data_IF_270914917852
#
_entry.id   IF_270914917852
#
_cell.length_a   1.000
_cell.length_b   1.000
_cell.length_c   1.000
_cell.angle_alpha   90.00
_cell.angle_beta   90.00
_cell.angle_gamma   90.00
#
_symmetry.space_group_name_H-M   'P 1'
#
loop_
_entity.id
_entity.type
_entity.pdbx_description
1 polymer ?
#
# COMPACT_ATOMS: atom_id res chain seq x y z
N UNK A 1 16.32 12.40 12.07
CA UNK A 1 16.16 11.68 10.87
C UNK A 1 16.00 10.18 11.39
N UNK A 2 14.65 9.23 10.53
CA UNK A 2 14.47 8.06 10.96
C UNK A 2 15.36 6.99 9.48
N UNK A 3 15.52 6.61 9.77
CA UNK A 3 16.37 5.37 8.41
C UNK A 3 16.11 3.97 8.88
N UNK A 4 15.54 3.21 8.15
CA UNK A 4 15.41 1.95 8.36
C UNK A 4 15.38 0.94 7.03
N UNK A 5 16.59 -0.21 7.33
CA UNK A 5 16.95 -1.15 6.81
C UNK A 5 15.92 -3.10 7.01
N UNK A 6 15.79 -3.38 6.20
CA UNK A 6 15.25 -4.71 6.41
C UNK A 6 15.89 -5.29 4.85
N UNK A 7 16.14 -6.76 5.40
CA UNK A 7 16.29 -7.72 4.12
C UNK A 7 15.44 -9.44 4.80
N UNK A 8 15.11 -9.61 4.00
CA UNK A 8 14.13 -10.48 3.71
C UNK A 8 14.50 -11.73 4.12
N UNK A 9 14.03 -12.83 5.04
CA UNK A 9 14.23 -13.66 5.67
C UNK A 9 14.90 -15.14 4.47
N UNK A 10 16.08 -15.91 5.18
CA UNK A 10 16.07 -17.03 4.76
C UNK A 10 16.85 -16.54 3.08
N UNK A 11 17.44 -15.41 2.86
CA UNK A 11 18.44 -15.32 1.94
C UNK A 11 18.03 -15.27 0.69
N UNK A 12 16.16 -14.49 0.41
CA UNK A 12 16.17 -14.11 -0.34
C UNK A 12 15.95 -13.46 -1.43
N UNK A 13 17.24 -12.58 -1.35
CA UNK A 13 17.70 -11.39 -1.71
C UNK A 13 16.99 -10.39 -1.73
N UNK A 14 15.66 -10.24 -1.26
CA UNK A 14 14.90 -8.91 -0.35
C UNK A 14 15.19 -8.22 0.29
N UNK A 15 15.34 -6.82 0.05
CA UNK A 15 15.91 -6.03 0.66
C UNK A 15 15.13 -4.43 0.72
N UNK A 16 14.87 -3.75 1.95
CA UNK A 16 14.02 -2.47 1.41
C UNK A 16 14.91 -1.46 2.36
N UNK A 17 15.09 -0.35 1.77
CA UNK A 17 15.79 0.91 2.72
C UNK A 17 15.16 2.00 2.15
N UNK A 18 14.87 2.53 3.78
CA UNK A 18 14.17 4.12 3.56
C UNK A 18 14.91 5.25 4.78
N UNK A 19 14.46 6.28 4.18
CA UNK A 19 15.41 7.28 5.10
C UNK A 19 14.28 8.28 5.15
N UNK A 20 13.74 8.71 6.22
CA UNK A 20 13.02 10.23 6.83
C UNK A 20 13.59 10.86 7.21
N UNK A 21 12.40 12.33 7.64
CA UNK A 21 12.75 13.49 8.21
C UNK A 21 11.44 13.94 8.68
N UNK A 22 11.35 14.49 9.89
CA UNK A 22 10.48 15.19 10.44
C UNK A 22 10.57 16.50 11.00
N UNK A 23 10.00 17.57 10.17
CA UNK A 23 10.21 19.03 10.74
C UNK A 23 9.05 19.68 11.37
N UNK A 24 9.19 20.17 12.54
CA UNK A 24 8.59 20.91 13.32
C UNK A 24 8.39 22.53 13.59
N UNK A 25 7.67 22.96 13.08
CA UNK A 25 6.93 24.59 12.95
C UNK A 25 6.31 25.04 13.83
N UNK A 26 6.81 26.08 14.62
CA UNK A 26 6.10 26.99 15.79
C UNK A 26 5.09 25.70 17.27
N UNK A 27 6.30 24.62 16.61
CA UNK A 27 5.18 23.69 17.60
C UNK A 27 3.83 23.02 17.36
N UNK A 28 3.49 23.55 16.29
CA UNK A 28 1.99 22.89 16.00
C UNK A 28 1.90 22.73 14.57
N UNK A 29 3.12 22.78 14.12
CA UNK A 29 2.97 21.80 12.81
C UNK A 29 4.17 21.15 12.81
N UNK A 30 4.18 19.91 12.12
CA UNK A 30 4.69 18.83 11.99
C UNK A 30 4.57 18.20 10.67
N UNK A 31 5.54 18.57 9.91
CA UNK A 31 5.81 17.93 8.16
C UNK A 31 6.44 16.41 8.19
N UNK A 32 6.15 15.52 7.99
CA UNK A 32 6.54 14.11 7.55
C UNK A 32 7.24 14.09 6.35
N UNK A 33 8.38 13.44 6.00
CA UNK A 33 8.81 13.10 4.84
C UNK A 33 10.13 11.77 4.61
N UNK A 34 9.39 10.87 4.07
CA UNK A 34 10.25 9.91 3.50
C UNK A 34 10.07 9.23 2.28
N UNK A 35 11.80 8.51 1.95
CA UNK A 35 11.64 8.22 0.47
C UNK A 35 12.54 6.76 0.70
N UNK A 36 11.80 5.63 0.36
CA UNK A 36 12.48 4.66 0.02
C UNK A 36 12.41 3.82 -1.45
N UNK A 37 13.22 2.53 -1.16
CA UNK A 37 13.63 1.64 -2.53
C UNK A 37 13.38 0.01 -1.79
N UNK A 38 12.34 -0.46 -2.37
CA UNK A 38 12.32 -1.97 -2.07
C UNK A 38 12.89 -2.88 -3.41
N UNK A 39 13.54 -3.83 -3.29
CA UNK A 39 13.58 -4.87 -4.43
C UNK A 39 13.30 -6.18 -3.30
N UNK A 40 12.68 -7.03 -4.76
CA UNK A 40 12.00 -8.43 -4.63
C UNK A 40 12.08 -9.12 -5.78
N UNK A 41 12.73 -10.40 -4.99
CA UNK A 41 13.04 -11.22 -5.65
C UNK A 41 11.43 -12.37 -5.80
N UNK A 42 11.08 -12.57 -7.25
CA UNK A 42 9.97 -13.66 -7.55
C UNK A 42 8.76 -13.09 -6.74
N UNK A 43 8.80 -11.82 -6.64
CA UNK A 43 7.81 -11.19 -5.44
C UNK A 43 7.39 -9.83 -6.43
N UNK A 44 6.02 -9.01 -6.01
CA UNK A 44 5.81 -7.83 -6.33
C UNK A 44 5.20 -7.49 -5.21
N UNK A 45 5.13 -6.47 -4.72
CA UNK A 45 4.46 -5.94 -3.23
C UNK A 45 4.36 -7.14 -2.57
N UNK A 46 4.79 -8.03 -1.96
CA UNK A 46 4.63 -9.72 -1.24
C UNK A 46 3.73 -9.91 -1.80
N UNK A 47 3.28 -9.72 -3.18
CA UNK A 47 2.35 -11.12 -3.70
C UNK A 47 3.70 -11.83 -4.76
N UNK A 48 3.52 -13.33 -4.81
CA UNK A 48 3.94 -14.35 -5.73
C UNK A 48 3.06 -14.65 -6.37
N UNK A 49 3.30 -14.98 -7.72
CA UNK A 49 2.85 -15.78 -8.90
C UNK A 49 3.58 -16.69 -9.71
N UNK A 50 3.05 -17.60 -9.63
CA UNK A 50 3.89 -19.17 -9.69
C UNK A 50 3.28 -19.58 -11.49
N UNK A 51 4.10 -20.17 -12.60
CA UNK A 51 3.58 -20.77 -13.17
C UNK A 51 3.31 -19.98 -14.53
N UNK A 52 2.81 -20.13 -15.32
CA UNK A 52 2.79 -19.43 -16.63
C UNK A 52 2.31 -17.58 -16.43
N UNK A 53 2.28 -17.57 -15.20
CA UNK A 53 1.74 -15.87 -14.70
C UNK A 53 3.35 -15.46 -13.73
N UNK A 54 4.42 -16.29 -14.18
CA UNK A 54 5.19 -15.96 -13.04
C UNK A 54 5.92 -14.61 -13.47
N UNK A 55 6.25 -13.78 -12.27
CA UNK A 55 7.13 -12.15 -12.22
C UNK A 55 8.78 -13.07 -11.91
N UNK A 56 9.11 -12.07 -12.44
CA UNK A 56 10.77 -12.13 -12.28
C UNK A 56 11.71 -11.58 -11.60
N UNK A 57 12.55 -11.80 -11.15
CA UNK A 57 13.78 -11.10 -10.28
C UNK A 57 13.86 -10.06 -10.41
N UNK A 58 14.20 -9.31 -8.82
CA UNK A 58 14.80 -7.91 -8.94
C UNK A 58 14.13 -7.05 -9.84
N UNK A 59 12.53 -7.47 -8.59
CA UNK A 59 11.29 -6.15 -8.66
C UNK A 59 11.80 -4.58 -8.17
N UNK A 60 11.75 -3.80 -8.43
CA UNK A 60 12.06 -2.55 -7.94
C UNK A 60 10.80 -1.65 -8.06
N UNK A 61 10.96 -1.52 -6.13
CA UNK A 61 9.85 -0.28 -6.17
C UNK A 61 10.37 1.01 -5.23
N UNK A 62 9.70 1.66 -5.73
CA UNK A 62 10.45 3.29 -4.98
C UNK A 62 9.48 3.86 -4.57
N UNK A 63 9.80 4.18 -3.53
CA UNK A 63 8.73 4.85 -2.91
C UNK A 63 8.63 5.84 -2.12
N UNK A 64 7.92 7.29 -1.83
CA UNK A 64 7.68 8.51 -1.16
C UNK A 64 6.53 8.64 -0.56
N UNK A 65 6.75 9.14 0.28
CA UNK A 65 5.64 9.64 1.90
C UNK A 65 5.95 11.38 1.99
N UNK A 66 4.75 12.03 1.88
CA UNK A 66 4.49 13.00 3.10
C UNK A 66 3.50 13.12 3.65
N UNK A 67 3.52 13.20 5.06
CA UNK A 67 2.59 13.58 5.96
C UNK A 67 2.60 15.23 6.93
N UNK A 68 1.60 15.48 6.92
CA UNK A 68 1.01 16.60 7.82
C UNK A 68 0.54 16.72 9.00
N UNK A 69 1.25 17.00 10.34
CA UNK A 69 0.37 16.81 11.25
C UNK A 69 0.11 18.52 11.94
N UNK A 70 -1.15 18.66 12.06
CA UNK A 70 -1.83 19.88 13.05
C UNK A 70 -2.25 19.54 14.48
N UNK A 71 -1.35 20.46 15.34
CA UNK A 71 -1.86 20.50 16.12
C UNK A 71 -2.88 21.47 16.64
N UNK A 72 -4.32 21.04 17.34
CA UNK A 72 -5.94 21.86 17.35
C UNK A 72 -5.59 21.84 18.95
N UNK A 73 -4.78 22.33 20.14
CA UNK A 73 -5.13 22.20 21.33
C UNK A 73 -4.37 20.58 21.53
N UNK A 74 -5.41 19.82 22.37
CA UNK A 74 -4.47 18.62 22.40
C UNK A 74 -4.69 17.59 21.22
N UNK A 75 -5.32 18.02 20.07
CA UNK A 75 -5.87 17.36 19.42
C UNK A 75 -5.13 17.20 17.98
N UNK A 76 -4.96 16.09 17.47
CA UNK A 76 -4.16 16.22 16.30
C UNK A 76 -5.06 16.03 14.59
N UNK A 77 -4.97 16.86 14.00
CA UNK A 77 -5.30 16.44 12.61
C UNK A 77 -3.83 16.51 11.63
N UNK A 78 -3.90 14.90 11.19
CA UNK A 78 -2.93 14.76 10.44
C UNK A 78 -3.49 13.95 8.75
N UNK A 79 -2.55 14.35 7.81
CA UNK A 79 -2.85 14.25 6.47
C UNK A 79 -1.50 13.48 5.88
N UNK A 80 -1.35 12.22 5.12
CA UNK A 80 -0.86 11.63 4.77
C UNK A 80 -1.26 11.67 3.14
N UNK A 81 -0.26 11.00 2.33
CA UNK A 81 0.00 10.54 1.09
C UNK A 81 1.24 10.05 0.80
N UNK A 82 1.07 8.76 0.10
CA UNK A 82 2.31 8.21 -0.21
C UNK A 82 1.76 7.80 -1.59
N UNK A 83 3.22 7.99 -2.60
CA UNK A 83 3.30 7.71 -4.40
C UNK A 83 4.53 6.64 -4.21
N UNK A 84 3.69 5.42 -4.98
CA UNK A 84 4.71 4.25 -4.97
C UNK A 84 4.94 4.38 -6.24
N UNK A 85 6.24 4.10 -7.19
CA UNK A 85 6.61 3.64 -8.23
C UNK A 85 7.49 2.34 -8.45
N UNK A 86 6.65 1.49 -9.40
CA UNK A 86 7.47 -0.28 -9.13
C UNK A 86 7.24 -0.96 -10.54
N UNK A 87 8.70 -1.19 -11.14
CA UNK A 87 8.88 -2.09 -11.82
C UNK A 87 9.52 -2.93 -11.97
N UNK A 88 8.69 -4.02 -12.93
CA UNK A 88 8.70 -5.66 -12.49
C UNK A 88 8.83 -5.86 -13.87
N UNK A 89 9.92 -6.99 -13.51
CA UNK A 89 10.22 -8.21 -14.71
C UNK A 89 9.73 -9.13 -14.82
N UNK A 90 10.02 -10.32 -15.97
CA UNK A 90 9.36 -11.03 -16.50
C UNK A 90 10.02 -11.81 -16.61
N UNK A 91 9.12 -13.63 -16.69
CA UNK A 91 10.26 -14.52 -16.74
C UNK A 91 10.31 -14.93 -18.54
N UNK A 92 11.26 -15.61 -19.00
CA UNK A 92 10.98 -16.08 -20.24
C UNK A 92 9.63 -16.94 -20.64
N UNK A 93 9.20 -17.69 -19.27
CA UNK A 93 8.04 -18.72 -19.62
C UNK A 93 7.11 -18.29 -19.32
N UNK A 94 7.02 -16.78 -19.10
CA UNK A 94 5.62 -16.33 -18.18
C UNK A 94 4.76 -15.90 -19.76
N UNK A 95 3.43 -16.61 -19.54
CA UNK A 95 2.85 -15.22 -20.69
C UNK A 95 2.38 -14.25 -20.49
N UNK A 96 3.14 -13.37 -19.17
CA UNK A 96 3.11 -11.93 -19.30
C UNK A 96 4.73 -11.59 -19.98
N UNK A 97 4.61 -11.04 -21.13
CA UNK A 97 5.75 -10.49 -21.83
C UNK A 97 6.12 -9.34 -21.59
N UNK A 98 5.47 -8.38 -20.71
CA UNK A 98 5.91 -7.14 -20.30
C UNK A 98 4.88 -6.54 -19.21
N UNK A 99 5.47 -5.86 -18.19
CA UNK A 99 4.82 -4.81 -17.38
C UNK A 99 5.03 -3.39 -17.54
N UNK A 100 4.51 -2.57 -18.30
CA UNK A 100 4.72 -0.97 -17.69
C UNK A 100 4.94 -0.62 -16.78
N UNK A 101 5.71 0.43 -16.22
CA UNK A 101 5.86 1.39 -14.67
C UNK A 101 4.62 1.52 -14.23
N UNK A 102 4.64 1.09 -13.30
CA UNK A 102 2.88 0.73 -12.36
C UNK A 102 3.25 1.92 -11.57
N UNK A 103 2.60 2.34 -11.13
CA UNK A 103 2.16 3.52 -10.37
C UNK A 103 1.25 3.68 -9.01
N UNK A 104 1.14 3.56 -8.06
CA UNK A 104 0.24 3.56 -7.42
C UNK A 104 0.27 4.84 -6.20
N UNK A 105 -0.86 5.09 -5.58
CA UNK A 105 -1.03 6.23 -4.82
C UNK A 105 -2.05 6.09 -3.64
N UNK A 106 -1.75 6.49 -2.57
CA UNK A 106 -2.92 6.48 -1.31
C UNK A 106 -2.88 7.42 -0.19
N UNK A 107 -3.96 7.85 -0.05
CA UNK A 107 -4.75 9.10 1.02
C UNK A 107 -4.75 9.02 2.66
N UNK A 108 -4.19 9.43 3.42
CA UNK A 108 -4.79 9.44 4.75
C UNK A 108 -5.57 10.37 5.32
N UNK A 109 -6.63 10.93 5.72
CA UNK A 109 -6.72 11.74 6.68
C UNK A 109 -7.26 11.41 7.81
N UNK A 110 -6.35 11.83 9.09
CA UNK A 110 -7.19 11.40 10.11
C UNK A 110 -7.34 12.79 11.30
N UNK A 111 -8.43 12.59 12.19
CA UNK A 111 -8.46 13.53 13.49
C UNK A 111 -8.71 12.48 14.94
N UNK A 112 -7.57 12.79 15.80
CA UNK A 112 -7.18 12.58 16.72
C UNK A 112 -7.72 13.19 18.29
N UNK A 113 -8.87 12.93 19.10
CA UNK A 113 -9.25 13.73 20.09
C UNK A 113 -8.52 13.20 21.22
N UNK A 114 -7.64 13.86 22.05
CA UNK A 114 -6.76 12.91 23.21
C UNK A 114 -7.98 13.85 24.19
N UNK A 115 -8.62 12.97 24.75
CA UNK A 115 -9.09 13.57 26.26
C UNK A 115 -8.60 13.73 27.85
N UNK A 116 -7.72 12.89 27.96
CA UNK A 116 -6.54 12.78 28.92
C UNK A 116 -5.30 12.11 28.29
N UNK A 117 -4.54 12.08 29.37
CA UNK A 117 -3.25 11.02 28.61
C UNK A 117 -3.47 9.84 28.85
N UNK A 118 -5.11 9.36 29.11
CA UNK A 118 -5.00 7.85 28.78
C UNK A 118 -6.10 7.51 27.74
N UNK A 119 -6.89 8.42 27.78
CA UNK A 119 -8.26 8.25 26.75
C UNK A 119 -7.36 8.88 25.23
N UNK A 120 -7.92 8.59 23.79
CA UNK A 120 -7.79 8.91 22.53
C UNK A 120 -8.69 8.08 21.70
N UNK A 121 -9.89 8.52 20.93
CA UNK A 121 -10.24 8.62 20.00
C UNK A 121 -10.46 9.42 18.59
N UNK A 122 -10.74 9.07 17.95
CA UNK A 122 -10.63 9.61 16.35
C UNK A 122 -11.70 9.04 15.30
N UNK A 123 -11.42 9.79 14.21
CA UNK A 123 -12.04 8.94 12.99
C UNK A 123 -10.67 9.40 11.97
N UNK A 124 -11.17 8.76 10.72
CA UNK A 124 -10.20 8.28 9.71
C UNK A 124 -11.23 8.18 8.22
N UNK A 125 -10.44 8.69 7.64
CA UNK A 125 -10.83 8.72 5.90
C UNK A 125 -9.62 8.06 5.00
N UNK A 126 -9.73 7.09 4.15
CA UNK A 126 -8.51 6.67 4.09
C UNK A 126 -9.10 6.29 1.82
N UNK A 127 -8.32 6.44 1.21
CA UNK A 127 -8.15 6.00 0.38
C UNK A 127 -6.47 5.02 -0.18
N UNK A 128 -7.05 3.79 0.01
CA UNK A 128 -6.04 2.94 0.07
C UNK A 128 -4.84 2.82 -0.90
N UNK A 129 -3.77 2.29 -0.92
CA UNK A 129 -3.51 2.29 -2.03
C UNK A 129 -3.67 1.66 -3.76
N UNK A 130 -3.91 2.58 -4.72
CA UNK A 130 -4.34 2.01 -6.06
C UNK A 130 -3.68 2.36 -6.99
N UNK A 131 -3.99 1.70 -8.03
CA UNK A 131 -3.15 1.82 -9.32
C UNK A 131 -4.04 2.76 -9.92
N UNK A 132 -3.02 4.01 -10.37
CA UNK A 132 -3.10 5.26 -11.07
C UNK A 132 -2.34 4.95 -12.43
N UNK A 133 -1.42 4.24 -13.07
CA UNK A 133 -0.92 4.18 -13.99
C UNK A 133 -0.03 2.82 -13.98
N UNK A 134 -0.19 2.39 -15.44
CA UNK A 134 0.51 0.97 -15.28
C UNK A 134 -0.57 -0.35 -16.27
N UNK A 135 0.17 -0.89 -17.26
CA UNK A 135 -0.12 -1.76 -18.04
C UNK A 135 0.45 -3.59 -17.94
N UNK A 136 -0.01 -4.37 -18.67
CA UNK A 136 0.44 -5.85 -18.96
C UNK A 136 0.35 -6.16 -20.22
N UNK A 137 1.55 -6.44 -20.55
CA UNK A 137 1.18 -6.81 -21.71
C UNK A 137 1.31 -8.50 -21.84
N UNK A 138 -0.02 -9.44 -22.23
CA UNK A 138 0.27 -11.04 -21.93
C UNK A 138 -0.38 -11.87 -23.40
N UNK A 139 0.82 -12.81 -23.77
CA UNK A 139 0.90 -13.87 -24.58
C UNK A 139 -0.20 -14.91 -24.55
N UNK A 140 -1.18 -14.56 -25.14
CA UNK A 140 -2.46 -15.79 -25.26
C UNK A 140 -2.70 -16.62 -26.94
N UNK A 141 -2.66 -17.78 -26.70
CA UNK A 141 -2.79 -18.72 -27.63
C UNK A 141 -4.22 -18.37 -28.43
N UNK A 142 -4.17 -17.83 -29.82
CA UNK A 142 -5.04 -17.36 -30.57
C UNK A 142 -5.91 -18.74 -31.28
N UNK A 143 -5.08 -19.51 -31.86
CA UNK A 143 -5.02 -20.98 -32.90
C UNK A 143 -4.27 -21.70 -32.89
N UNK A 144 -4.71 -22.94 -32.95
CA UNK A 144 -3.74 -24.59 -33.16
C UNK A 144 -4.21 -24.56 -35.09
N UNK A 145 -2.88 -24.43 -35.32
CA UNK A 145 -2.96 -24.92 -36.97
C UNK A 145 -2.99 -26.12 -36.99
N UNK A 146 -3.04 -26.91 -38.16
CA UNK A 146 -3.43 -28.23 -38.55
C UNK A 146 -2.24 -29.35 -38.00
N UNK A 147 -0.85 -28.77 -38.16
CA UNK A 147 0.04 -29.33 -37.84
C UNK A 147 0.36 -29.35 -36.25
N UNK A 148 -0.39 -28.89 -35.55
CA UNK A 148 -0.30 -28.91 -34.00
C UNK A 148 0.36 -27.49 -33.48
N UNK A 149 0.99 -26.45 -34.42
CA UNK A 149 1.48 -25.43 -34.35
C UNK A 149 0.60 -24.29 -33.76
N UNK A 150 0.91 -23.55 -32.56
CA UNK A 150 0.13 -22.67 -31.78
C UNK A 150 0.52 -21.31 -32.12
N UNK A 151 -0.75 -20.69 -32.80
CA UNK A 151 -0.21 -19.37 -32.95
C UNK A 151 -0.57 -18.10 -31.78
N UNK A 152 -0.03 -17.10 -31.20
CA UNK A 152 -0.65 -16.54 -30.77
C UNK A 152 -0.19 -14.97 -30.72
N UNK A 153 -0.97 -14.13 -29.98
CA UNK A 153 -1.47 -13.11 -30.00
C UNK A 153 -1.45 -12.48 -28.80
N UNK A 154 -0.57 -10.87 -28.92
CA UNK A 154 -0.53 -10.50 -27.83
C UNK A 154 -1.78 -9.23 -27.22
N UNK A 155 -1.80 -8.94 -26.13
CA UNK A 155 -3.23 -8.51 -25.66
C UNK A 155 -2.60 -7.50 -24.12
N UNK A 156 -2.38 -6.25 -24.52
CA UNK A 156 -2.21 -4.90 -23.58
C UNK A 156 -3.82 -5.39 -22.74
N UNK A 157 -3.31 -4.71 -21.30
CA UNK A 157 -4.44 -4.81 -20.24
C UNK A 157 -3.85 -3.37 -19.59
N UNK A 158 -4.96 -2.42 -19.59
CA UNK A 158 -4.72 -1.52 -18.60
C UNK A 158 -5.10 -2.25 -16.95
N UNK A 159 -4.06 -1.40 -16.36
CA UNK A 159 -4.33 -2.03 -14.28
C UNK A 159 -5.02 -1.31 -13.85
N UNK A 160 -5.22 0.23 -14.03
CA UNK A 160 -5.18 0.98 -13.65
C UNK A 160 -6.80 0.78 -13.40
N UNK A 161 -7.03 1.08 -11.68
CA UNK A 161 -8.31 1.02 -11.02
C UNK A 161 -8.87 2.22 -10.93
N UNK A 162 -10.67 2.00 -11.96
CA UNK A 162 -11.53 2.97 -12.37
C UNK A 162 -12.01 3.32 -10.88
N UNK A 163 -12.39 2.36 -10.20
CA UNK A 163 -13.32 2.22 -8.91
C UNK A 163 -12.50 1.87 -7.85
N UNK A 164 -12.16 3.09 -7.10
CA UNK A 164 -11.19 3.56 -5.84
C UNK A 164 -12.02 3.26 -4.47
N UNK A 165 -11.43 1.97 -3.27
CA UNK A 165 -11.79 1.76 -2.45
C UNK A 165 -11.89 3.12 -1.56
N UNK A 166 -12.56 3.18 -0.37
CA UNK A 166 -12.38 3.73 0.33
C UNK A 166 -13.19 3.75 1.57
N UNK A 167 -12.31 3.91 2.64
CA UNK A 167 -12.41 3.63 3.86
C UNK A 167 -12.42 4.84 5.15
N UNK A 168 -14.08 4.65 5.87
CA UNK A 168 -14.18 5.20 7.09
C UNK A 168 -13.78 4.78 8.12
N UNK A 169 -13.11 5.69 9.16
CA UNK A 169 -13.08 4.59 10.30
C UNK A 169 -13.19 5.42 11.71
N UNK A 170 -13.44 4.65 12.53
CA UNK A 170 -13.33 5.31 14.13
C UNK A 170 -12.27 4.48 14.94
N UNK A 171 -11.90 5.07 15.92
CA UNK A 171 -11.08 3.99 16.97
C UNK A 171 -11.19 4.98 18.55
N UNK A 172 -11.32 3.73 19.13
CA UNK A 172 -11.10 4.63 20.62
C UNK A 172 -10.37 3.74 21.30
N UNK A 173 -9.25 4.47 22.36
CA UNK A 173 -7.86 3.55 22.65
C UNK A 173 -7.56 4.18 24.64
N UNK A 174 -8.17 3.21 25.42
CA UNK A 174 -8.26 3.81 26.52
C UNK A 174 -6.80 2.39 27.53
N UNK A 175 -6.41 3.19 28.05
CA UNK A 175 -5.13 3.04 29.29
C UNK A 175 -5.48 2.82 30.42
N UNK A 176 -5.22 1.81 31.02
CA UNK A 176 -5.58 1.54 32.55
C UNK A 176 -4.14 2.51 32.99
N UNK A 177 -5.01 3.63 34.45
CA UNK A 177 -4.19 4.74 35.55
C UNK A 177 -3.34 3.65 36.63
N UNK A 178 -3.92 2.47 36.24
CA UNK A 178 -3.38 1.12 37.74
C UNK A 178 -2.19 0.37 37.12
N UNK A 179 -1.84 -0.07 38.35
CA UNK A 179 0.04 -1.23 38.08
C UNK A 179 -0.37 -2.50 37.42
N UNK A 180 -2.12 -2.25 36.46
CA UNK A 180 -2.24 -3.57 35.57
C UNK A 180 -2.05 -2.74 34.37
N UNK A 181 -1.02 -3.04 33.02
CA UNK A 181 -0.90 -2.84 32.20
C UNK A 181 -2.10 -3.10 31.11
N UNK A 182 -3.23 -2.30 31.59
CA UNK A 182 -4.19 -3.08 30.62
C UNK A 182 -4.51 -2.03 29.58
N UNK A 183 -5.19 -2.58 28.38
CA UNK A 183 -5.19 -1.57 27.56
C UNK A 183 -6.53 -1.68 26.98
N UNK A 184 -7.50 -1.58 26.36
CA UNK A 184 -8.89 -1.02 25.87
C UNK A 184 -8.77 -0.15 24.49
N UNK A 185 -9.16 -1.27 23.68
CA UNK A 185 -8.62 -0.76 21.76
C UNK A 185 -10.04 -1.32 21.23
N UNK A 186 -10.85 -0.11 21.06
CA UNK A 186 -11.91 -0.70 19.96
C UNK A 186 -11.46 0.11 18.61
N UNK A 187 -12.04 -0.83 17.26
CA UNK A 187 -11.78 0.29 16.18
C UNK A 187 -13.05 -0.37 15.31
N UNK A 188 -13.16 0.47 14.31
CA UNK A 188 -14.97 0.12 13.55
C UNK A 188 -14.24 1.12 11.74
N UNK A 189 -14.59 0.27 11.13
CA UNK A 189 -14.22 0.73 9.35
C UNK A 189 -15.38 0.24 8.65
N UNK A 190 -16.11 1.35 7.99
CA UNK A 190 -16.53 1.01 6.65
C UNK A 190 -15.68 1.31 5.55
N UNK A 191 -15.99 0.44 4.63
CA UNK A 191 -14.87 0.06 3.11
C UNK A 191 -16.05 -0.10 2.26
N UNK A 192 -15.75 1.41 1.44
CA UNK A 192 -16.59 1.20 0.41
C UNK A 192 -16.27 0.80 -1.26
N UNK A 193 -16.79 0.21 -1.92
CA UNK A 193 -15.89 -0.39 -3.37
C UNK A 193 -14.70 -1.39 -2.98
N UNK A 194 -14.82 -2.32 -1.94
CA UNK A 194 -13.71 -3.03 -1.39
C UNK A 194 -12.66 -4.10 -2.55
N UNK A 195 -11.73 -3.56 -2.45
CA UNK A 195 -10.79 -3.76 -3.85
C UNK A 195 -10.98 -3.27 -5.22
N UNK A 196 -11.45 -2.00 -5.09
CA UNK A 196 -11.82 -1.08 -6.52
C UNK A 196 -13.08 -2.16 -7.22
N UNK A 197 -13.81 -2.99 -6.01
CA UNK A 197 -15.03 -3.39 -6.85
C UNK A 197 -16.08 -2.75 -6.43
N UNK A 198 -16.95 -2.14 -7.86
CA UNK A 198 -17.97 -0.86 -7.75
C UNK A 198 -19.03 -1.97 -6.66
N UNK A 199 -19.43 -1.06 -5.60
CA UNK A 199 -20.97 -1.66 -5.24
C UNK A 199 -20.56 -2.68 -4.13
N UNK A 200 -19.15 -3.47 -4.01
CA UNK A 200 -19.01 -3.97 -2.88
C UNK A 200 -18.20 -3.11 -1.55
N UNK A 201 -18.85 -3.42 -0.52
CA UNK A 201 -19.26 -2.64 0.57
C UNK A 201 -18.73 -3.94 1.89
N UNK A 202 -17.92 -3.12 2.93
CA UNK A 202 -17.24 -4.38 3.91
C UNK A 202 -17.46 -3.41 5.33
N UNK A 203 -17.33 -4.02 6.43
CA UNK A 203 -17.60 -3.63 7.70
C UNK A 203 -16.43 -4.45 8.43
N UNK A 204 -15.33 -3.91 8.95
CA UNK A 204 -14.28 -4.50 9.70
C UNK A 204 -14.82 -3.49 11.10
N UNK A 205 -14.60 -4.58 12.23
CA UNK A 205 -15.05 -4.55 13.86
C UNK A 205 -13.23 -5.28 14.52
N UNK A 206 -12.67 -4.28 15.45
CA UNK A 206 -10.98 -4.68 16.00
C UNK A 206 -11.84 -4.23 17.25
N UNK A 207 -11.25 -5.66 18.54
CA UNK A 207 -11.27 -5.16 19.77
C UNK A 207 -10.09 -5.09 20.17
#
# INVERSE_FOLDING_TARGET
>A
YNMGFYTGENGSGDYSINIGKDFMFHNKFKLKTSIGQMSEQETWLGNSSDGALAVGDNNNTNFGNIGVEYLIGNNVLSFDYTQVHTNINTTEDSLIKNFSDIETESYRLAYEIHKDKHTTFGWSFSLPSHITSGSMDLEVAESVNADGTINYTDISSDMTQSTKERNFGFFYNKTSDHDLDASFNFSAEYRQDVAGQDGKDGINLGL
#
